data_IF_556926755942
#
_entry.id   IF_556926755942
#
_cell.length_a   1.000
_cell.length_b   1.000
_cell.length_c   1.000
_cell.angle_alpha   90.00
_cell.angle_beta   90.00
_cell.angle_gamma   90.00
#
_symmetry.space_group_name_H-M   'P 1'
#
loop_
_entity.id
_entity.type
_entity.pdbx_description
1 polymer ?
#
# COMPACT_ATOMS: atom_id res chain seq x y z
N UNK A 1 -8.24 -9.16 -33.48
CA UNK A 1 -7.16 -7.88 -33.50
C UNK A 1 -5.67 -8.30 -32.93
N UNK A 2 -4.67 -8.35 -33.75
CA UNK A 2 -3.33 -8.65 -33.31
C UNK A 2 -2.69 -7.55 -33.32
N UNK A 3 -1.90 -7.20 -31.88
CA UNK A 3 -1.48 -5.98 -31.01
C UNK A 3 -0.52 -5.52 -32.10
N UNK A 4 0.00 -4.65 -32.50
CA UNK A 4 0.87 -3.75 -32.83
C UNK A 4 1.90 -4.29 -31.81
N UNK A 5 3.69 -4.53 -31.95
CA UNK A 5 4.68 -4.56 -30.94
C UNK A 5 4.68 -3.42 -29.74
N UNK A 6 4.77 -4.26 -28.33
CA UNK A 6 4.66 -2.76 -27.33
C UNK A 6 6.03 -2.41 -27.53
N UNK A 7 6.08 -1.17 -27.80
CA UNK A 7 7.03 -0.21 -28.00
C UNK A 7 7.76 0.18 -26.89
N UNK A 8 7.48 0.39 -25.69
CA UNK A 8 7.58 0.27 -24.15
C UNK A 8 7.01 -0.37 -23.07
N UNK A 9 7.29 -0.39 -21.80
CA UNK A 9 6.31 -1.06 -21.05
C UNK A 9 7.65 -0.49 -19.30
N UNK A 10 6.74 0.22 -18.66
CA UNK A 10 7.39 0.22 -16.93
C UNK A 10 5.57 0.51 -16.40
N UNK A 11 6.33 0.78 -15.32
CA UNK A 11 5.27 0.78 -14.00
C UNK A 11 4.77 2.32 -13.71
N UNK A 12 3.16 2.59 -14.01
CA UNK A 12 2.72 3.68 -13.65
C UNK A 12 3.28 4.30 -12.01
N UNK A 13 2.70 3.59 -10.73
CA UNK A 13 2.80 4.30 -9.45
C UNK A 13 4.13 4.57 -9.41
N UNK A 14 5.54 4.52 -9.76
CA UNK A 14 6.51 5.14 -9.00
C UNK A 14 6.59 6.59 -10.21
N UNK A 15 6.27 6.74 -11.66
CA UNK A 15 6.18 7.50 -12.48
C UNK A 15 5.33 8.56 -11.47
N UNK A 16 4.26 7.76 -11.33
CA UNK A 16 3.04 9.36 -11.48
C UNK A 16 3.33 9.46 -9.86
N UNK A 17 4.11 9.03 -9.10
CA UNK A 17 4.54 9.70 -7.50
C UNK A 17 5.50 10.61 -7.84
N UNK A 18 6.23 10.49 -9.00
CA UNK A 18 7.58 11.58 -8.85
C UNK A 18 7.17 12.34 -10.02
N UNK A 19 6.31 12.24 -11.17
CA UNK A 19 5.70 13.79 -11.66
C UNK A 19 5.05 14.24 -10.53
N UNK A 20 4.34 13.94 -9.75
CA UNK A 20 3.73 14.75 -8.66
C UNK A 20 4.22 15.35 -7.68
N UNK A 21 5.51 14.85 -7.44
CA UNK A 21 6.32 15.43 -6.25
C UNK A 21 6.91 16.87 -7.33
N UNK A 22 7.42 16.48 -8.50
CA UNK A 22 8.07 17.73 -9.23
C UNK A 22 7.07 18.97 -9.42
N UNK A 23 5.83 18.16 -9.99
CA UNK A 23 4.60 19.16 -10.07
C UNK A 23 4.91 20.21 -8.79
N UNK A 24 4.62 19.58 -7.33
CA UNK A 24 4.66 20.04 -6.19
C UNK A 24 5.98 21.18 -6.02
N UNK A 25 6.89 20.39 -6.25
CA UNK A 25 8.53 21.53 -6.07
C UNK A 25 8.20 22.64 -7.28
N UNK A 26 7.74 22.38 -8.24
CA UNK A 26 7.91 23.52 -9.35
C UNK A 26 6.60 24.54 -8.91
N UNK A 27 5.65 24.05 -8.57
CA UNK A 27 4.28 25.23 -7.93
C UNK A 27 4.81 25.65 -6.14
N UNK A 28 5.57 25.26 -5.64
CA UNK A 28 6.04 25.72 -4.84
C UNK A 28 6.48 27.04 -4.73
N UNK A 29 7.28 27.63 -5.17
CA UNK A 29 7.66 29.19 -5.06
C UNK A 29 6.54 30.15 -5.71
N UNK A 30 5.51 29.75 -6.52
CA UNK A 30 4.54 30.15 -6.74
C UNK A 30 2.95 30.14 -5.99
N UNK A 31 3.30 29.42 -5.10
CA UNK A 31 1.99 28.82 -4.49
C UNK A 31 1.32 29.81 -3.34
N UNK A 32 2.31 31.34 -3.01
CA UNK A 32 2.24 32.48 -2.33
C UNK A 32 1.44 33.20 -3.07
N UNK A 33 1.80 33.69 -4.25
CA UNK A 33 1.44 34.42 -5.51
C UNK A 33 -0.04 33.72 -6.31
N UNK A 34 -0.19 33.05 -6.11
CA UNK A 34 -1.46 32.38 -6.77
C UNK A 34 -2.48 31.95 -5.44
N UNK A 35 -1.95 32.17 -4.23
CA UNK A 35 -2.78 32.15 -2.90
C UNK A 35 -3.54 33.51 -3.16
N UNK A 36 -2.53 34.59 -3.13
CA UNK A 36 -2.92 35.97 -3.19
C UNK A 36 -3.84 36.15 -3.97
N UNK A 37 -3.51 35.91 -5.16
CA UNK A 37 -4.34 35.74 -6.85
C UNK A 37 -5.42 35.01 -6.87
N UNK A 38 -5.31 33.88 -6.36
CA UNK A 38 -6.84 33.20 -5.93
C UNK A 38 -7.82 33.74 -4.92
N UNK A 39 -7.27 34.29 -4.00
CA UNK A 39 -8.37 34.65 -2.89
C UNK A 39 -8.59 36.28 -3.56
N UNK A 40 -7.94 37.28 -4.38
CA UNK A 40 -8.34 38.28 -4.88
C UNK A 40 -9.36 38.10 -5.86
N UNK A 41 -9.38 36.67 -6.73
CA UNK A 41 -10.55 36.46 -7.82
C UNK A 41 -11.91 36.25 -7.26
N UNK A 42 -11.64 35.29 -6.11
CA UNK A 42 -12.70 34.98 -5.23
C UNK A 42 -13.47 36.48 -4.84
N UNK A 43 -13.08 36.84 -4.12
CA UNK A 43 -13.59 38.66 -3.36
C UNK A 43 -14.11 39.42 -4.47
N UNK A 44 -13.50 39.49 -5.56
CA UNK A 44 -14.03 40.23 -6.92
C UNK A 44 -15.30 39.12 -7.50
N UNK A 45 -15.51 38.57 -7.59
CA UNK A 45 -16.62 37.22 -8.06
C UNK A 45 -17.61 37.01 -6.77
N UNK A 46 -17.41 37.75 -5.61
CA UNK A 46 -18.11 38.14 -4.71
C UNK A 46 -18.76 39.19 -4.41
N UNK A 47 -17.92 40.24 -4.87
CA UNK A 47 -18.15 41.30 -5.00
C UNK A 47 -19.37 41.84 -6.21
N UNK A 48 -18.57 41.40 -7.37
CA UNK A 48 -19.70 41.17 -8.64
C UNK A 48 -21.78 40.53 -8.48
N UNK A 49 -21.38 39.18 -7.67
CA UNK A 49 -22.42 38.64 -7.42
C UNK A 49 -23.41 39.66 -6.33
N UNK A 50 -22.80 39.85 -5.28
CA UNK A 50 -23.52 41.06 -4.76
C UNK A 50 -24.25 41.86 -5.42
N UNK A 51 -23.07 42.75 -6.43
CA UNK A 51 -23.67 43.78 -7.21
C UNK A 51 -24.87 43.79 -7.86
N UNK A 52 -24.85 42.37 -8.70
CA UNK A 52 -25.71 42.24 -9.39
C UNK A 52 -27.07 41.52 -8.80
N UNK A 53 -27.24 40.99 -7.18
CA UNK A 53 -28.05 40.96 -6.61
C UNK A 53 -28.81 42.61 -6.09
N UNK A 54 -27.92 43.55 -6.17
CA UNK A 54 -28.45 44.97 -5.24
C UNK A 54 -28.75 44.97 -7.04
N UNK A 55 -28.25 45.63 -7.81
CA UNK A 55 -29.12 45.63 -8.82
C UNK A 55 -30.36 45.46 -9.50
N UNK A 56 -30.45 44.37 -9.01
CA UNK A 56 -32.18 43.21 -9.05
C UNK A 56 -32.80 43.95 -8.36
N UNK A 57 -32.41 43.70 -6.96
CA UNK A 57 -33.21 44.74 -5.93
C UNK A 57 -33.86 45.95 -6.60
N UNK A 58 -32.73 46.65 -6.37
CA UNK A 58 -33.08 47.94 -6.81
C UNK A 58 -34.06 48.01 -8.24
N UNK A 59 -34.46 47.25 -9.40
CA UNK A 59 -35.11 47.45 -10.15
C UNK A 59 -36.24 46.97 -9.81
N UNK A 60 -36.62 45.53 -8.87
CA UNK A 60 -37.62 44.85 -8.24
C UNK A 60 -38.31 46.14 -7.66
N UNK A 61 -37.66 46.61 -6.76
CA UNK A 61 -38.37 48.08 -5.50
C UNK A 61 -38.96 48.80 -6.70
N UNK A 62 -38.29 49.36 -7.78
CA UNK A 62 -38.48 50.59 -8.79
C UNK A 62 -39.44 50.18 -9.70
N UNK A 63 -39.54 48.79 -9.55
CA UNK A 63 -41.16 48.28 -10.81
C UNK A 63 -42.79 48.51 -9.63
N UNK A 64 -42.25 47.56 -8.17
CA UNK A 64 -42.95 47.87 -7.35
C UNK A 64 -43.66 49.31 -7.20
N UNK A 65 -42.85 50.29 -6.57
CA UNK A 65 -42.89 51.81 -6.69
C UNK A 65 -43.73 52.28 -7.73
N UNK A 66 -43.45 51.66 -9.30
CA UNK A 66 -44.21 51.85 -10.40
C UNK A 66 -45.82 51.79 -10.46
N UNK A 67 -45.49 50.38 -10.19
CA UNK A 67 -47.07 49.86 -10.11
C UNK A 67 -47.85 50.34 -9.16
N UNK A 68 -47.54 50.60 -7.74
CA UNK A 68 -48.25 51.37 -6.90
C UNK A 68 -48.62 53.12 -7.66
N UNK A 69 -47.53 53.31 -7.94
CA UNK A 69 -48.57 54.64 -8.30
C UNK A 69 -49.58 55.08 -9.47
N UNK A 70 -49.02 53.91 -10.48
CA UNK A 70 -50.36 53.49 -11.42
C UNK A 70 -51.56 53.00 -11.25
N UNK A 71 -51.52 51.87 -10.14
CA UNK A 71 -52.34 51.38 -9.36
C UNK A 71 -53.19 52.95 -8.78
N UNK A 72 -52.73 53.49 -7.81
CA UNK A 72 -53.28 54.79 -7.16
C UNK A 72 -53.97 55.99 -8.16
N UNK A 73 -53.69 55.67 -9.40
CA UNK A 73 -53.85 57.25 -10.29
C UNK A 73 -55.30 56.68 -11.09
N UNK A 74 -55.48 55.32 -11.47
CA UNK A 74 -56.83 54.69 -11.46
C UNK A 74 -58.01 55.11 -11.19
N UNK A 75 -58.91 55.26 -12.25
CA UNK A 75 -60.52 55.58 -11.35
C UNK A 75 -61.05 54.51 -11.30
N UNK A 76 -62.15 55.13 -10.13
CA UNK A 76 -62.96 53.97 -9.27
C UNK A 76 -63.74 53.27 -10.41
N UNK A 77 -64.27 54.24 -11.36
CA UNK A 77 -65.32 53.30 -12.51
C UNK A 77 -64.54 52.33 -13.21
N UNK A 78 -63.07 52.75 -13.39
CA UNK A 78 -62.45 51.28 -14.13
C UNK A 78 -62.50 50.02 -13.57
N UNK A 79 -63.10 49.40 -13.09
CA UNK A 79 -63.16 48.43 -11.89
C UNK A 79 -62.05 47.37 -12.44
N UNK A 80 -62.38 46.90 -13.49
CA UNK A 80 -61.35 45.40 -14.22
C UNK A 80 -59.91 46.25 -14.54
N UNK A 81 -59.69 47.60 -14.77
CA UNK A 81 -58.15 47.83 -14.89
C UNK A 81 -57.57 48.33 -13.42
N UNK A 82 -58.43 48.40 -12.50
CA UNK A 82 -57.95 48.75 -11.16
C UNK A 82 -57.61 47.34 -10.57
N UNK A 83 -58.42 46.24 -10.83
CA UNK A 83 -58.46 44.33 -10.43
C UNK A 83 -56.55 43.52 -10.72
N UNK A 84 -56.38 44.79 -12.51
CA UNK A 84 -55.38 43.91 -13.14
C UNK A 84 -54.18 44.91 -12.12
N UNK A 85 -54.30 46.14 -12.29
CA UNK A 85 -52.91 47.15 -11.70
C UNK A 85 -53.01 46.58 -10.37
N UNK A 86 -53.83 46.07 -9.30
CA UNK A 86 -53.64 45.33 -8.40
C UNK A 86 -52.80 44.38 -7.97
N UNK A 87 -53.29 43.06 -8.86
CA UNK A 87 -52.86 41.67 -9.66
C UNK A 87 -51.04 42.09 -9.89
N UNK A 88 -51.05 43.10 -10.74
CA UNK A 88 -49.46 43.53 -10.72
C UNK A 88 -48.71 43.94 -10.06
N UNK A 89 -48.83 44.86 -8.91
CA UNK A 89 -48.83 45.44 -7.87
C UNK A 89 -48.17 44.47 -6.96
N UNK A 90 -48.73 43.06 -6.47
CA UNK A 90 -48.64 42.25 -5.80
C UNK A 90 -48.13 41.41 -6.29
N UNK A 91 -47.71 41.02 -7.54
CA UNK A 91 -46.71 40.21 -8.45
C UNK A 91 -45.39 40.91 -8.18
N UNK A 92 -45.04 41.81 -8.27
CA UNK A 92 -43.74 43.07 -8.08
C UNK A 92 -43.57 43.23 -6.76
N UNK A 93 -44.29 43.52 -5.68
CA UNK A 93 -44.33 42.97 -4.23
C UNK A 93 -43.84 41.85 -3.99
N UNK A 94 -44.33 40.31 -4.58
CA UNK A 94 -43.96 39.17 -4.50
C UNK A 94 -42.27 39.09 -4.44
N UNK A 95 -42.05 39.52 -6.08
CA UNK A 95 -40.50 39.74 -6.60
C UNK A 95 -39.60 40.57 -6.02
N UNK A 96 -39.90 41.04 -5.00
CA UNK A 96 -38.93 42.33 -4.17
C UNK A 96 -38.80 41.63 -2.94
N UNK A 97 -40.01 40.94 -2.30
CA UNK A 97 -40.08 40.05 -0.95
C UNK A 97 -38.95 38.36 -1.34
N UNK A 98 -39.00 38.25 -2.59
CA UNK A 98 -38.16 36.86 -3.10
C UNK A 98 -37.00 37.43 -3.11
N UNK A 99 -36.59 38.36 -3.60
CA UNK A 99 -34.93 38.70 -3.62
C UNK A 99 -34.31 39.32 -2.78
N UNK A 100 -35.20 39.99 -1.51
CA UNK A 100 -34.84 40.36 0.46
C UNK A 100 -34.78 39.01 0.64
N UNK A 101 -35.72 37.86 0.68
CA UNK A 101 -35.65 36.67 1.02
C UNK A 101 -33.96 36.16 0.74
N UNK A 102 -33.93 35.60 -0.12
CA UNK A 102 -32.61 35.53 -1.06
C UNK A 102 -31.32 36.34 -0.67
N UNK A 103 -31.16 36.71 0.48
CA UNK A 103 -29.48 37.15 1.22
C UNK A 103 -28.58 36.34 0.06
N UNK A 104 -27.52 36.72 -0.40
CA UNK A 104 -26.46 35.96 -1.40
C UNK A 104 -25.64 35.30 -0.06
N UNK A 105 -25.76 34.14 -0.39
CA UNK A 105 -25.29 33.38 1.28
C UNK A 105 -23.69 33.86 1.50
N UNK A 106 -24.24 34.61 2.68
CA UNK A 106 -22.88 35.10 3.48
C UNK A 106 -21.94 33.53 4.33
N UNK A 107 -21.10 33.15 3.42
CA UNK A 107 -20.82 32.05 4.04
C UNK A 107 -19.50 32.63 4.97
N UNK A 108 -19.17 31.84 6.34
CA UNK A 108 -18.30 32.78 7.45
C UNK A 108 -16.91 32.27 7.01
N UNK A 109 -16.39 33.95 6.78
CA UNK A 109 -14.63 33.90 7.16
C UNK A 109 -14.14 33.77 5.68
N UNK A 110 -13.76 34.32 5.22
CA UNK A 110 -12.14 34.87 5.28
C UNK A 110 -11.39 34.45 6.55
N UNK A 111 -11.20 33.13 6.13
CA UNK A 111 -9.88 32.65 6.95
C UNK A 111 -8.75 34.35 6.69
N UNK A 112 -8.53 34.87 7.96
CA UNK A 112 -7.49 35.58 7.47
C UNK A 112 -6.02 34.49 7.46
N UNK A 113 -5.31 34.39 6.43
CA UNK A 113 -4.72 33.67 6.05
C UNK A 113 -3.07 34.34 6.33
N UNK A 114 -3.03 34.39 7.97
CA UNK A 114 -1.55 34.57 7.92
C UNK A 114 -0.53 34.68 7.18
N UNK A 115 0.20 35.79 6.78
CA UNK A 115 1.65 35.27 6.00
C UNK A 115 2.58 34.64 6.36
N UNK A 116 2.52 34.75 7.55
CA UNK A 116 3.73 33.31 8.42
C UNK A 116 3.34 31.78 8.42
N UNK A 117 1.76 31.68 8.09
CA UNK A 117 1.08 30.13 8.07
C UNK A 117 1.62 29.76 6.67
N UNK A 118 2.11 30.74 5.60
CA UNK A 118 2.70 30.12 4.61
C UNK A 118 4.09 29.81 4.58
N UNK A 119 4.45 29.81 5.71
CA UNK A 119 5.85 29.29 6.12
C UNK A 119 6.07 27.84 5.29
N UNK A 120 5.23 27.22 5.75
CA UNK A 120 4.37 25.40 5.32
C UNK A 120 4.44 25.23 3.61
N UNK A 121 3.86 26.18 3.29
CA UNK A 121 3.21 26.21 2.11
C UNK A 121 3.35 24.95 1.25
N UNK A 122 4.91 24.68 1.06
CA UNK A 122 4.67 23.42 0.41
C UNK A 122 4.33 21.86 1.62
N UNK A 123 4.43 21.74 2.13
CA UNK A 123 4.03 20.89 3.32
C UNK A 123 2.44 20.72 3.18
N UNK A 124 1.84 21.83 3.27
CA UNK A 124 0.20 22.35 2.94
C UNK A 124 -0.02 21.72 1.38
N UNK A 125 0.52 22.18 0.69
CA UNK A 125 0.18 22.00 -0.47
C UNK A 125 0.67 20.12 -0.77
N UNK A 126 1.73 19.46 -0.15
CA UNK A 126 1.91 18.44 0.01
C UNK A 126 0.29 17.23 0.57
N UNK A 127 0.55 17.81 1.60
CA UNK A 127 -0.89 17.39 2.70
C UNK A 127 -1.85 17.45 2.07
N UNK A 128 -2.31 18.89 0.93
CA UNK A 128 -3.91 18.92 0.47
C UNK A 128 -3.76 17.86 -0.70
N UNK A 129 -2.60 17.40 -1.66
CA UNK A 129 -2.52 16.64 -2.50
C UNK A 129 -3.09 15.10 -1.77
N UNK A 130 -2.19 14.75 -1.19
CA UNK A 130 -2.48 13.76 -0.69
C UNK A 130 -4.02 12.80 0.71
N UNK A 131 -4.30 14.46 0.47
CA UNK A 131 -5.75 14.26 1.42
C UNK A 131 -7.23 13.48 1.01
N UNK A 132 -7.64 12.77 1.09
CA UNK A 132 -8.70 12.03 0.85
C UNK A 132 -9.84 12.70 0.06
N UNK A 133 -10.40 13.69 0.27
CA UNK A 133 -11.13 14.83 -0.31
C UNK A 133 -10.73 14.80 -1.65
N UNK A 134 -9.78 15.28 -2.11
CA UNK A 134 -8.88 15.56 -3.07
C UNK A 134 -9.54 14.31 -4.48
N UNK A 135 -10.13 14.77 -5.09
CA UNK A 135 -10.55 13.59 -6.50
C UNK A 135 -9.73 13.37 -7.30
N UNK A 136 -9.35 11.98 -7.84
CA UNK A 136 -8.88 12.10 -9.06
C UNK A 136 -8.74 12.91 -10.03
N UNK A 137 -9.90 13.38 -10.26
CA UNK A 137 -10.21 14.33 -11.50
C UNK A 137 -9.92 15.70 -11.14
N UNK A 138 -9.77 16.04 -9.64
CA UNK A 138 -9.05 17.00 -9.64
C UNK A 138 -7.60 17.56 -9.94
N UNK A 139 -6.79 16.35 -9.19
CA UNK A 139 -5.25 15.84 -9.51
C UNK A 139 -5.02 15.91 -10.99
N UNK A 140 -5.79 15.34 -11.56
CA UNK A 140 -5.97 15.25 -12.88
C UNK A 140 -5.60 17.00 -13.84
N UNK A 141 -6.79 17.78 -13.55
CA UNK A 141 -6.92 18.79 -14.04
C UNK A 141 -6.01 20.07 -13.44
N UNK A 142 -5.67 19.51 -12.56
CA UNK A 142 -4.03 20.79 -11.91
C UNK A 142 -2.85 20.15 -12.72
N UNK A 143 -2.51 18.69 -13.01
CA UNK A 143 -1.57 18.62 -13.77
C UNK A 143 -1.65 18.91 -15.21
N UNK A 144 -2.87 18.95 -16.03
CA UNK A 144 -3.43 19.40 -17.37
C UNK A 144 -3.49 20.85 -17.46
N UNK A 145 -3.55 21.74 -16.82
CA UNK A 145 -3.21 23.15 -16.27
C UNK A 145 -1.98 23.29 -16.28
N UNK A 146 -1.07 22.83 -15.60
CA UNK A 146 0.77 23.18 -15.69
C UNK A 146 1.38 22.22 -16.80
N UNK A 147 1.19 21.40 -17.20
CA UNK A 147 2.03 20.19 -18.01
C UNK A 147 1.56 20.46 -19.10
N UNK A 148 2.19 20.71 -20.50
CA UNK A 148 1.89 20.45 -21.74
C UNK A 148 1.54 19.04 -22.66
N UNK A 149 2.96 18.34 -22.11
CA UNK A 149 3.06 16.84 -22.48
C UNK A 149 3.95 16.59 -21.46
N UNK A 150 4.39 14.88 -21.89
CA UNK A 150 5.66 14.29 -20.62
C UNK A 150 5.95 12.94 -21.88
N UNK A 151 7.54 13.40 -22.29
CA UNK A 151 7.78 12.62 -23.16
C UNK A 151 8.71 11.14 -22.03
N UNK A 152 8.27 10.39 -22.48
CA UNK A 152 8.92 9.47 -21.92
C UNK A 152 9.81 8.07 -22.75
N UNK A 153 11.04 8.24 -22.27
CA UNK A 153 12.24 7.44 -22.80
C UNK A 153 12.87 6.36 -21.78
N UNK A 154 13.26 4.86 -22.08
CA UNK A 154 13.22 3.96 -21.18
C UNK A 154 14.92 3.42 -21.38
N UNK A 155 15.97 3.49 -20.97
CA UNK A 155 16.99 3.62 -21.01
C UNK A 155 17.23 1.53 -20.19
N UNK A 156 17.07 1.16 -21.01
CA UNK A 156 17.13 -0.60 -20.57
C UNK A 156 18.54 -0.93 -20.23
N UNK A 157 19.71 0.27 -20.40
CA UNK A 157 21.29 -0.75 -19.68
C UNK A 157 21.18 -0.16 -18.47
N UNK A 158 20.76 1.08 -18.49
CA UNK A 158 20.55 1.68 -16.53
C UNK A 158 19.68 1.45 -15.77
N UNK A 159 18.39 0.74 -16.66
CA UNK A 159 17.06 0.42 -16.01
C UNK A 159 16.67 1.99 -15.59
N UNK A 160 16.81 3.07 -15.91
CA UNK A 160 16.01 4.05 -15.75
C UNK A 160 14.94 4.62 -17.15
N UNK A 161 13.64 4.79 -15.89
CA UNK A 161 12.59 5.44 -16.94
C UNK A 161 12.80 7.21 -16.75
N UNK A 162 13.52 7.37 -17.64
CA UNK A 162 13.46 8.96 -18.22
C UNK A 162 12.30 9.50 -18.63
N UNK A 163 11.73 10.76 -17.95
CA UNK A 163 10.49 11.98 -18.16
C UNK A 163 10.77 12.60 -18.24
N UNK A 164 10.97 13.89 -19.37
CA UNK A 164 10.72 14.90 -19.52
C UNK A 164 8.99 15.46 -19.69
N UNK A 165 9.32 16.28 -18.89
CA UNK A 165 7.75 17.03 -18.46
C UNK A 165 8.26 18.75 -19.15
N UNK A 166 7.31 18.78 -19.85
CA UNK A 166 6.94 20.05 -20.77
C UNK A 166 6.06 21.31 -20.01
N UNK A 167 6.66 21.75 -19.09
CA UNK A 167 5.43 22.69 -18.52
C UNK A 167 4.86 23.79 -19.72
N UNK A 168 3.51 24.50 -19.02
CA UNK A 168 2.96 25.60 -20.29
C UNK A 168 3.65 26.68 -20.06
N UNK A 169 4.83 26.84 -19.25
CA UNK A 169 5.72 28.10 -19.18
C UNK A 169 6.69 27.99 -20.24
N UNK A 170 6.74 27.09 -20.75
CA UNK A 170 8.37 26.75 -21.82
C UNK A 170 10.00 26.52 -21.28
N UNK A 171 9.41 26.06 -19.75
CA UNK A 171 10.76 25.38 -18.97
C UNK A 171 10.24 24.31 -19.36
N UNK A 172 11.27 23.10 -18.89
CA UNK A 172 11.48 21.66 -18.59
C UNK A 172 12.28 21.12 -17.64
N UNK A 173 12.11 19.94 -16.75
CA UNK A 173 12.05 19.37 -15.94
C UNK A 173 12.54 17.96 -16.69
N UNK A 174 13.50 17.09 -16.23
CA UNK A 174 14.11 16.03 -16.36
C UNK A 174 14.18 15.12 -15.10
N UNK A 175 13.47 14.03 -15.08
CA UNK A 175 12.69 12.54 -13.80
C UNK A 175 13.69 11.73 -14.14
N UNK A 176 14.31 11.20 -13.58
CA UNK A 176 14.97 9.65 -13.79
C UNK A 176 13.98 8.68 -12.57
N UNK A 177 13.64 7.56 -13.06
CA UNK A 177 13.02 6.39 -12.14
C UNK A 177 13.22 5.20 -12.36
N UNK A 178 14.07 4.96 -11.24
CA UNK A 178 14.34 3.25 -11.52
C UNK A 178 13.40 2.63 -12.33
N UNK A 179 13.35 1.62 -12.83
CA UNK A 179 12.63 0.63 -13.40
C UNK A 179 13.10 -0.73 -12.72
N UNK A 180 12.11 -1.13 -11.70
CA UNK A 180 12.25 -2.85 -11.34
C UNK A 180 12.97 -3.15 -12.11
N UNK A 181 13.53 -4.57 -11.40
CA UNK A 181 13.77 -5.68 -12.51
C UNK A 181 12.61 -6.60 -12.35
N UNK A 182 12.20 -7.47 -13.63
CA UNK A 182 11.48 -8.42 -13.47
C UNK A 182 11.44 -9.60 -12.03
N UNK A 183 9.82 -9.41 -11.52
CA UNK A 183 10.31 -10.17 -10.56
C UNK A 183 10.84 -9.17 -9.05
N UNK A 184 11.31 -8.13 -9.14
CA UNK A 184 11.59 -6.86 -7.81
C UNK A 184 9.98 -6.27 -8.02
N UNK A 185 9.62 -6.67 -6.56
CA UNK A 185 8.15 -5.90 -6.45
C UNK A 185 8.49 -4.95 -4.87
N UNK A 186 7.49 -4.21 -4.46
CA UNK A 186 7.28 -3.34 -3.39
C UNK A 186 6.98 -4.34 -1.83
N UNK A 187 6.81 -5.27 -2.11
CA UNK A 187 6.35 -5.97 -0.64
C UNK A 187 7.80 -7.20 -0.22
N UNK A 188 8.58 -6.06 -0.13
CA UNK A 188 9.80 -6.85 0.17
C UNK A 188 9.88 -7.38 1.57
N UNK A 189 9.94 -8.90 2.40
CA UNK A 189 10.16 -9.05 3.49
C UNK A 189 11.10 -8.04 3.91
N UNK A 190 10.21 -7.38 5.42
CA UNK A 190 11.49 -6.55 6.05
C UNK A 190 12.21 -6.87 6.93
N UNK A 191 13.83 -6.22 7.15
CA UNK A 191 14.73 -6.53 7.31
C UNK A 191 15.10 -7.20 8.55
N UNK A 192 14.31 -6.97 9.40
CA UNK A 192 13.85 -7.50 10.49
C UNK A 192 13.86 -9.17 10.66
N UNK A 193 12.19 -9.57 10.18
CA UNK A 193 12.24 -10.55 9.41
C UNK A 193 12.97 -12.00 8.97
N UNK A 194 13.80 -11.22 8.39
CA UNK A 194 15.12 -11.57 7.42
C UNK A 194 16.10 -11.98 8.83
N UNK A 195 16.53 -10.91 9.76
CA UNK A 195 17.55 -11.40 10.95
C UNK A 195 17.23 -12.51 11.63
N UNK A 196 15.69 -12.58 11.73
CA UNK A 196 14.72 -13.45 12.59
C UNK A 196 15.41 -14.88 11.89
N UNK A 197 14.66 -14.68 10.78
CA UNK A 197 15.12 -16.29 9.81
C UNK A 197 16.53 -16.60 9.51
N UNK A 198 17.66 -15.62 9.15
CA UNK A 198 19.32 -15.83 9.76
C UNK A 198 19.43 -16.45 11.22
N UNK A 199 19.18 -15.73 12.52
CA UNK A 199 19.21 -16.53 13.10
C UNK A 199 18.87 -17.36 13.57
N UNK A 200 18.06 -17.85 13.04
CA UNK A 200 17.07 -19.89 13.34
C UNK A 200 17.29 -20.38 12.39
N UNK A 201 17.50 -19.99 11.61
CA UNK A 201 17.89 -20.80 10.42
C UNK A 201 19.31 -21.71 10.65
N UNK A 202 18.81 -23.35 10.52
CA UNK A 202 20.21 -24.62 10.80
C UNK A 202 19.76 -24.81 11.99
N UNK A 203 19.14 -23.83 13.20
CA UNK A 203 19.00 -24.62 14.14
C UNK A 203 16.91 -25.07 14.47
N UNK A 204 16.64 -24.45 14.12
CA UNK A 204 15.06 -24.93 14.00
C UNK A 204 14.80 -24.92 12.37
N UNK A 205 13.35 -25.47 12.19
CA UNK A 205 12.61 -26.38 11.16
C UNK A 205 12.27 -24.86 10.75
N UNK A 206 12.01 -24.69 9.90
CA UNK A 206 10.45 -23.54 9.01
C UNK A 206 9.11 -23.37 9.39
N UNK A 207 8.57 -24.38 10.37
CA UNK A 207 7.72 -24.08 10.58
C UNK A 207 7.89 -23.54 12.17
N UNK A 208 8.51 -23.63 12.76
CA UNK A 208 9.32 -23.24 13.73
C UNK A 208 9.20 -21.55 13.63
N UNK A 209 10.05 -20.77 12.61
CA UNK A 209 10.33 -19.70 12.20
C UNK A 209 9.42 -19.19 12.01
N UNK A 210 8.51 -20.07 10.89
CA UNK A 210 7.31 -18.93 11.04
C UNK A 210 6.43 -18.45 12.11
N UNK A 211 6.26 -19.76 12.86
CA UNK A 211 5.59 -19.49 14.16
C UNK A 211 6.25 -18.49 14.82
N UNK A 212 7.46 -17.92 15.37
CA UNK A 212 8.10 -17.16 15.91
C UNK A 212 7.73 -15.76 15.02
N UNK A 213 8.44 -15.87 14.02
CA UNK A 213 7.57 -14.20 13.06
C UNK A 213 6.49 -14.18 13.55
N UNK A 214 5.21 -15.09 13.10
CA UNK A 214 4.04 -14.37 13.74
C UNK A 214 3.52 -14.40 15.12
N UNK A 215 4.70 -14.96 15.93
CA UNK A 215 4.15 -14.09 17.37
C UNK A 215 4.79 -13.11 17.87
N UNK A 216 5.94 -12.57 17.00
CA UNK A 216 6.55 -11.29 16.88
C UNK A 216 5.63 -10.50 16.27
N UNK A 217 4.30 -10.42 15.59
CA UNK A 217 3.78 -9.25 14.76
C UNK A 217 4.44 -9.17 13.92
N UNK A 218 5.65 -10.20 13.39
CA UNK A 218 6.30 -9.34 11.98
C UNK A 218 5.48 -10.11 10.78
N UNK A 219 4.57 -8.93 9.93
CA UNK A 219 4.03 -9.76 9.22
C UNK A 219 5.18 -10.38 7.74
N UNK A 220 4.50 -10.96 6.58
CA UNK A 220 5.79 -11.30 5.38
C UNK A 220 5.39 -9.69 4.49
N UNK A 221 6.00 -9.28 3.27
CA UNK A 221 6.23 -8.19 2.68
C UNK A 221 4.84 -7.58 1.96
N UNK A 222 3.63 -8.38 2.20
CA UNK A 222 2.58 -8.66 1.53
C UNK A 222 1.53 -8.24 2.80
N UNK A 223 1.49 -8.43 3.67
CA UNK A 223 1.01 -8.18 4.89
C UNK A 223 0.12 -9.76 4.85
N UNK A 224 0.57 -10.78 4.91
CA UNK A 224 0.21 -12.11 5.45
C UNK A 224 0.74 -12.60 6.12
N UNK A 225 0.47 -13.74 6.95
CA UNK A 225 1.06 -14.37 8.21
C UNK A 225 2.19 -15.58 7.68
N UNK A 226 2.71 -15.96 8.11
CA UNK A 226 4.46 -16.59 7.75
C UNK A 226 3.66 -18.33 7.82
N UNK A 227 4.20 -18.62 6.93
CA UNK A 227 4.11 -20.44 6.72
C UNK A 227 5.33 -21.05 6.19
N UNK A 228 5.49 -22.49 6.50
CA UNK A 228 6.61 -23.19 6.58
C UNK A 228 6.99 -22.76 5.35
N UNK A 229 6.15 -23.14 4.21
CA UNK A 229 6.48 -23.01 2.67
C UNK A 229 6.76 -21.09 2.23
N UNK A 230 6.18 -20.59 3.11
CA UNK A 230 6.72 -19.20 2.89
C UNK A 230 7.95 -18.73 3.27
N UNK A 231 8.23 -19.41 4.33
CA UNK A 231 9.85 -18.83 4.85
C UNK A 231 10.77 -19.84 3.71
N UNK A 232 10.60 -20.95 3.46
CA UNK A 232 11.25 -21.79 2.95
C UNK A 232 11.31 -21.21 1.58
N UNK A 233 10.46 -20.35 1.24
CA UNK A 233 10.73 -19.51 -0.53
C UNK A 233 11.59 -18.59 -0.28
N UNK A 234 11.68 -18.03 0.55
CA UNK A 234 12.35 -16.46 1.14
C UNK A 234 13.74 -16.98 1.40
N UNK A 235 14.12 -18.10 2.18
CA UNK A 235 15.39 -18.83 2.64
C UNK A 235 15.85 -18.82 1.51
N UNK A 236 15.17 -19.34 0.33
CA UNK A 236 15.70 -19.90 -0.93
C UNK A 236 16.02 -18.88 -1.62
N UNK A 237 14.98 -18.05 -2.09
CA UNK A 237 15.31 -16.81 -2.72
C UNK A 237 16.94 -15.81 -1.98
N UNK A 238 17.20 -15.86 -0.91
CA UNK A 238 18.23 -14.87 0.03
C UNK A 238 19.38 -15.82 0.16
N UNK A 239 19.06 -17.32 0.08
CA UNK A 239 20.51 -17.91 -0.03
C UNK A 239 20.85 -18.40 1.67
N UNK A 240 20.20 -18.47 2.77
CA UNK A 240 19.88 -18.20 3.86
C UNK A 240 19.92 -19.98 3.91
N UNK A 241 21.02 -20.80 4.39
CA UNK A 241 21.02 -22.25 4.53
C UNK A 241 19.78 -22.62 5.70
N UNK A 242 19.56 -24.15 5.61
CA UNK A 242 18.70 -24.87 6.44
C UNK A 242 19.23 -25.64 7.33
N UNK A 243 19.21 -26.47 7.91
CA UNK A 243 20.00 -27.79 8.50
C UNK A 243 20.50 -28.50 6.93
N UNK A 244 21.40 -29.16 7.25
CA UNK A 244 22.28 -29.45 6.52
C UNK A 244 21.15 -30.53 5.81
N UNK A 245 20.34 -31.32 6.15
CA UNK A 245 19.43 -32.12 5.51
C UNK A 245 18.41 -31.54 5.34
N UNK A 246 17.96 -30.56 4.96
CA UNK A 246 16.59 -29.71 4.05
C UNK A 246 17.22 -29.62 2.82
N UNK A 247 18.42 -29.30 2.63
CA UNK A 247 18.99 -29.38 1.15
C UNK A 247 18.46 -30.66 0.44
N UNK A 248 18.14 -30.89 -0.49
CA UNK A 248 17.77 -32.10 -1.11
C UNK A 248 18.67 -32.57 -2.22
N UNK A 249 19.73 -32.31 -1.87
CA UNK A 249 21.20 -32.59 -2.76
C UNK A 249 21.26 -34.40 -2.22
N UNK A 250 20.72 -34.63 -1.51
CA UNK A 250 20.84 -36.07 -1.36
C UNK A 250 22.27 -36.63 -0.34
N UNK A 251 23.19 -35.74 0.15
CA UNK A 251 24.20 -35.92 1.02
C UNK A 251 23.90 -36.04 2.37
N UNK A 252 22.51 -35.27 3.10
CA UNK A 252 22.57 -35.67 4.13
C UNK A 252 20.68 -35.69 4.34
N UNK A 253 20.80 -36.59 5.22
CA UNK A 253 19.46 -36.89 5.32
C UNK A 253 18.64 -36.95 6.78
N UNK A 254 17.23 -36.96 6.50
CA UNK A 254 16.46 -37.08 8.32
C UNK A 254 16.22 -38.74 8.25
N UNK A 255 16.23 -38.74 9.67
CA UNK A 255 15.74 -40.22 10.24
C UNK A 255 14.90 -40.67 9.34
N UNK A 256 14.05 -39.95 8.68
CA UNK A 256 12.55 -40.48 7.90
C UNK A 256 13.19 -40.94 7.22
N UNK A 257 13.80 -40.45 6.38
CA UNK A 257 14.82 -40.68 4.66
C UNK A 257 15.63 -41.74 5.12
N UNK A 258 16.35 -41.63 5.72
CA UNK A 258 17.77 -43.04 6.07
C UNK A 258 16.50 -44.11 6.61
N UNK A 259 15.44 -44.04 7.26
CA UNK A 259 14.61 -44.93 7.42
C UNK A 259 14.21 -45.96 6.17
N UNK A 260 13.22 -44.82 4.89
CA UNK A 260 13.54 -45.20 3.88
C UNK A 260 14.19 -46.33 2.81
N UNK A 261 15.34 -45.04 2.83
CA UNK A 261 16.47 -45.58 2.07
C UNK A 261 16.38 -46.99 2.50
N UNK A 262 17.05 -47.35 3.91
CA UNK A 262 17.53 -48.68 4.29
C UNK A 262 16.46 -49.84 4.66
N UNK A 263 14.83 -49.24 3.88
CA UNK A 263 13.57 -50.42 4.28
C UNK A 263 13.18 -50.79 5.42
N UNK A 264 13.88 -49.61 6.96
CA UNK A 264 13.70 -50.06 8.23
C UNK A 264 12.51 -48.59 8.78
N UNK A 265 12.29 -49.37 10.06
CA UNK A 265 11.89 -48.36 11.30
C UNK A 265 12.57 -46.98 11.57
N UNK A 266 11.88 -46.31 11.82
CA UNK A 266 12.58 -45.06 12.45
C UNK A 266 12.88 -45.10 14.31
N UNK A 267 12.43 -46.11 14.58
CA UNK A 267 12.31 -46.84 15.77
C UNK A 267 13.88 -47.64 15.95
N UNK A 268 14.50 -48.58 14.53
CA UNK A 268 15.63 -49.33 14.18
C UNK A 268 16.86 -48.01 13.80
N UNK A 269 16.48 -47.02 13.09
CA UNK A 269 17.65 -45.67 13.07
C UNK A 269 17.72 -45.39 14.20
N UNK A 270 17.34 -44.90 14.78
CA UNK A 270 17.20 -44.17 16.60
C UNK A 270 18.10 -45.15 17.09
N UNK A 271 17.85 -46.62 17.10
CA UNK A 271 18.50 -47.77 17.66
C UNK A 271 19.40 -47.56 17.31
N UNK A 272 20.23 -47.96 16.17
CA UNK A 272 21.66 -47.90 15.69
C UNK A 272 22.53 -46.20 15.91
N UNK A 273 21.86 -45.11 15.87
CA UNK A 273 22.77 -43.95 16.43
C UNK A 273 22.86 -44.20 18.02
N UNK A 274 22.18 -44.57 19.02
CA UNK A 274 21.67 -44.54 20.12
C UNK A 274 22.76 -46.17 20.43
N UNK A 275 23.49 -47.29 19.79
CA UNK A 275 24.38 -47.97 19.91
C UNK A 275 25.47 -47.97 19.14
N UNK A 276 26.01 -46.04 18.94
CA UNK A 276 26.77 -45.58 18.10
C UNK A 276 27.11 -46.05 16.60
N UNK A 277 26.21 -46.89 16.00
CA UNK A 277 26.95 -48.01 14.84
C UNK A 277 26.34 -46.95 13.90
N UNK A 278 25.51 -46.45 13.37
CA UNK A 278 25.72 -44.87 12.87
C UNK A 278 25.57 -43.49 13.39
N UNK A 279 26.23 -43.03 12.46
CA UNK A 279 27.07 -41.52 12.92
C UNK A 279 25.64 -41.06 12.61
N UNK A 280 25.27 -39.73 13.26
CA UNK A 280 24.14 -38.88 13.32
C UNK A 280 24.53 -37.74 14.18
N UNK A 281 24.43 -36.29 13.47
CA UNK A 281 24.66 -34.96 14.36
C UNK A 281 23.38 -34.64 14.54
N UNK A 282 23.31 -33.61 15.68
CA UNK A 282 22.13 -32.71 16.10
C UNK A 282 22.67 -31.70 16.43
N UNK A 283 22.33 -30.67 16.31
CA UNK A 283 22.36 -29.52 16.64
C UNK A 283 22.32 -29.07 18.14
N UNK A 284 21.46 -29.01 18.80
CA UNK A 284 20.58 -29.54 19.89
C UNK A 284 19.99 -30.44 20.45
N UNK A 285 20.14 -31.15 21.31
CA UNK A 285 19.20 -32.16 21.66
C UNK A 285 18.05 -32.21 21.36
N UNK A 286 17.17 -33.28 20.53
CA UNK A 286 15.87 -33.06 20.11
C UNK A 286 15.37 -32.19 18.88
N UNK A 287 16.37 -31.53 18.29
CA UNK A 287 16.64 -31.12 16.61
C UNK A 287 16.67 -32.64 15.66
N UNK A 288 16.23 -32.27 14.47
CA UNK A 288 16.23 -33.51 13.37
C UNK A 288 17.50 -33.98 13.74
N UNK A 289 17.81 -35.52 13.76
CA UNK A 289 18.87 -35.90 12.98
C UNK A 289 19.72 -35.92 11.68
N UNK A 290 20.90 -35.43 11.62
CA UNK A 290 21.62 -35.17 10.41
C UNK A 290 22.46 -36.39 10.20
N UNK A 291 22.16 -37.24 9.53
CA UNK A 291 22.84 -38.48 8.74
C UNK A 291 23.53 -38.17 7.39
N UNK A 292 24.60 -39.06 7.24
CA UNK A 292 25.46 -38.64 5.90
C UNK A 292 24.53 -39.57 5.43
N UNK A 293 24.39 -39.78 4.35
CA UNK A 293 24.06 -41.02 2.81
C UNK A 293 25.11 -41.67 2.74
N UNK A 294 26.59 -41.48 2.58
CA UNK A 294 27.16 -42.27 2.87
C UNK A 294 27.21 -43.28 3.76
N UNK A 295 27.06 -42.93 5.04
CA UNK A 295 27.39 -43.54 6.01
C UNK A 295 26.66 -44.99 6.22
N UNK A 296 25.27 -44.68 5.63
CA UNK A 296 23.89 -45.52 5.48
C UNK A 296 24.59 -47.01 4.95
N UNK A 297 25.58 -47.18 4.03
CA UNK A 297 26.23 -47.95 3.04
C UNK A 297 27.51 -48.78 3.62
N UNK A 298 27.60 -48.11 4.75
CA UNK A 298 28.80 -48.49 5.42
C UNK A 298 28.42 -50.34 5.67
N UNK A 299 29.85 -50.84 5.66
CA UNK A 299 29.61 -52.15 6.47
C UNK A 299 29.01 -52.88 7.63
N UNK A 300 29.35 -51.88 9.00
CA UNK A 300 28.76 -52.40 9.82
C UNK A 300 27.31 -51.80 10.09
N UNK A 301 26.78 -51.02 8.79
CA UNK A 301 25.01 -50.66 8.79
C UNK A 301 24.69 -52.57 8.39
N UNK A 302 25.09 -52.58 7.47
CA UNK A 302 24.16 -53.88 6.40
C UNK A 302 24.72 -54.92 7.14
N UNK A 303 25.53 -54.81 8.04
CA UNK A 303 25.43 -56.13 8.78
C UNK A 303 24.52 -56.31 10.43
N UNK A 304 24.31 -54.95 10.72
CA UNK A 304 23.88 -54.32 11.71
C UNK A 304 22.13 -54.63 11.39
N UNK A 305 22.01 -54.72 9.96
CA UNK A 305 20.34 -54.52 9.67
C UNK A 305 20.33 -56.23 9.32
N UNK A 306 21.40 -56.79 8.62
CA UNK A 306 21.37 -58.07 8.58
C UNK A 306 20.92 -59.38 9.46
N UNK A 307 21.44 -58.70 10.60
CA UNK A 307 21.20 -59.42 11.94
C UNK A 307 19.49 -59.32 12.47
N UNK A 308 18.65 -59.90 11.79
CA UNK A 308 17.11 -60.08 11.97
C UNK A 308 17.21 -61.31 13.22
N UNK A 309 17.41 -60.55 14.48
CA UNK A 309 17.66 -60.93 15.55
C UNK A 309 15.95 -60.28 16.47
N UNK A 310 15.33 -61.73 17.00
CA UNK A 310 14.54 -61.38 18.32
C UNK A 310 14.83 -60.56 19.05
N UNK A 311 13.53 -60.27 19.81
CA UNK A 311 14.08 -58.88 20.80
C UNK A 311 14.64 -59.28 22.05
N UNK A 312 15.87 -59.12 22.11
CA UNK A 312 16.78 -59.44 22.97
C UNK A 312 15.75 -58.50 24.32
N UNK A 313 15.08 -59.54 24.91
CA UNK A 313 15.39 -59.17 26.50
C UNK A 313 16.71 -59.04 27.39
N UNK A 314 17.21 -58.01 28.14
CA UNK A 314 18.49 -57.91 28.41
C UNK A 314 17.78 -58.66 29.78
N UNK A 315 18.11 -59.81 29.96
CA UNK A 315 18.16 -60.59 31.14
C UNK A 315 19.14 -59.91 32.18
N UNK A 316 18.31 -59.12 33.25
CA UNK A 316 19.01 -58.31 34.02
C UNK A 316 19.50 -59.37 35.41
N UNK A 317 20.95 -59.28 35.22
CA UNK A 317 21.54 -59.88 35.79
C UNK A 317 21.21 -60.30 37.69
N UNK A 318 20.47 -58.72 38.08
CA UNK A 318 20.29 -58.08 39.52
C UNK A 318 18.90 -59.11 39.59
N UNK A 319 18.06 -59.55 38.61
CA UNK A 319 16.68 -60.16 39.24
C UNK A 319 16.52 -61.07 40.12
N UNK A 320 16.78 -60.92 41.24
CA UNK A 320 16.62 -61.76 42.18
C UNK A 320 14.79 -62.28 42.73
N UNK A 321 14.97 -64.04 42.53
CA UNK A 321 13.80 -64.73 42.53
C UNK A 321 12.86 -64.51 43.31
N UNK A 322 11.80 -64.22 43.06
CA UNK A 322 10.62 -64.01 43.90
C UNK A 322 9.67 -64.77 44.49
N UNK A 323 10.58 -66.40 44.37
CA UNK A 323 9.81 -67.44 44.98
C UNK A 323 10.66 -67.83 45.50
N UNK A 324 10.86 -67.92 47.23
CA UNK A 324 11.88 -68.89 48.01
C UNK A 324 10.80 -70.07 48.31
N UNK A 325 11.18 -71.37 47.59
CA UNK A 325 10.58 -72.60 47.87
C UNK A 325 10.19 -73.22 49.12
N UNK A 326 8.60 -73.21 49.93
CA UNK A 326 8.70 -73.79 50.68
C UNK A 326 7.44 -74.55 50.44
#
# INVERSE_FOLDING_TARGET
>A
MMGLPRCMTFGGPRVDAAVARELLRAVEPLAIEATFEAERMHRERQEEQRHIHDLELRQASYEASLAERRYAACDPDNRLIAAQLEKNWETALRRVRDLEGRKPAERPSTIEVDPATFANLADNLQSAWDSPDVTMRARQQLLRTLIADIVVDVDDAVRDVVLTIHWKGGQHSELRVRKPQSGEHGYATAEDALAVMRSMAGRWSDEHIAASLNRMGMPTGQGKTWTAHRVASVRRVRAIHAYKSADKDGEWLTMTEAAAVLGVTNHRIRHLIKTKVLFAEQVVPGAPYQIRASDLNSAPIRAAIARKGRPCRLADADTLPMFTET
#
